data_IF_973230830452
#
_entry.id   IF_973230830452
#
_cell.length_a   1.000
_cell.length_b   1.000
_cell.length_c   1.000
_cell.angle_alpha   90.00
_cell.angle_beta   90.00
_cell.angle_gamma   90.00
#
_symmetry.space_group_name_H-M   'P 1'
#
loop_
_entity.id
_entity.type
_entity.pdbx_description
1 polymer ?
#
# COMPACT_ATOMS: atom_id res chain seq x y z
N UNK A 1 -4.82 21.90 1.71
CA UNK A 1 -5.35 20.46 1.57
C UNK A 1 -4.41 19.73 0.93
N UNK A 2 -4.10 18.42 1.89
CA UNK A 2 -3.52 17.52 0.88
C UNK A 2 -3.95 16.85 -0.37
N UNK A 3 -3.60 16.99 -1.52
CA UNK A 3 -4.26 16.63 -2.61
C UNK A 3 -3.69 15.13 -2.88
N UNK A 4 -3.03 14.75 -2.03
CA UNK A 4 -2.74 13.28 -1.78
C UNK A 4 -2.34 12.38 -0.13
N UNK A 5 -3.09 11.09 -0.33
CA UNK A 5 -3.07 10.47 1.27
C UNK A 5 -2.06 9.20 0.57
N UNK A 6 -1.10 9.43 1.65
CA UNK A 6 -0.14 8.35 1.99
C UNK A 6 -0.67 6.85 2.86
N UNK A 7 -0.81 6.13 2.11
CA UNK A 7 -1.45 5.28 3.46
C UNK A 7 -0.23 3.75 2.99
N UNK A 8 -0.21 3.16 4.31
CA UNK A 8 0.69 2.17 4.48
C UNK A 8 0.20 0.72 4.76
N UNK A 9 0.17 -0.18 3.97
CA UNK A 9 -0.89 -0.97 4.43
C UNK A 9 1.31 -2.42 4.39
N UNK A 10 0.29 -2.86 6.02
CA UNK A 10 0.86 -4.17 6.76
C UNK A 10 0.24 -5.09 6.30
N UNK A 11 1.18 -6.62 6.02
CA UNK A 11 1.00 -7.68 5.43
C UNK A 11 1.50 -8.31 6.94
N UNK A 12 0.47 -9.57 7.30
CA UNK A 12 0.99 -10.64 8.25
C UNK A 12 1.93 -11.60 7.22
N UNK A 13 1.82 -11.58 6.26
CA UNK A 13 2.29 -12.85 5.45
C UNK A 13 3.18 -12.02 4.51
N UNK A 14 4.07 -13.35 3.91
CA UNK A 14 5.27 -12.97 2.73
C UNK A 14 4.69 -12.44 1.46
N UNK A 15 5.00 -11.15 1.00
CA UNK A 15 4.97 -11.15 -0.40
C UNK A 15 5.93 -11.17 -1.06
N UNK A 16 6.54 -12.37 -1.97
CA UNK A 16 7.24 -12.99 -2.66
C UNK A 16 8.05 -12.54 -3.49
N UNK A 17 9.36 -12.41 -3.73
CA UNK A 17 10.02 -12.06 -4.71
C UNK A 17 10.51 -12.99 -5.73
N UNK A 18 10.27 -12.64 -6.91
CA UNK A 18 11.24 -13.64 -7.88
C UNK A 18 12.63 -13.70 -7.33
N UNK A 19 13.09 -14.70 -7.69
CA UNK A 19 14.18 -15.49 -7.13
C UNK A 19 15.70 -15.12 -7.85
N UNK A 20 15.42 -14.52 -9.43
CA UNK A 20 15.90 -14.43 -10.90
C UNK A 20 15.81 -12.94 -10.62
N UNK A 21 15.14 -12.16 -10.40
CA UNK A 21 15.17 -10.82 -10.46
C UNK A 21 15.05 -10.01 -9.58
N UNK A 22 14.79 -10.29 -8.42
CA UNK A 22 14.74 -10.14 -6.79
C UNK A 22 13.44 -8.91 -6.81
N UNK A 23 12.65 -8.72 -8.09
CA UNK A 23 11.52 -8.09 -8.13
C UNK A 23 9.96 -9.01 -7.02
N UNK A 24 9.17 -8.00 -7.09
CA UNK A 24 7.54 -8.91 -6.68
C UNK A 24 7.57 -10.04 -7.88
N UNK A 25 7.05 -11.24 -7.33
CA UNK A 25 6.64 -12.04 -8.41
C UNK A 25 4.92 -11.69 -8.97
N UNK A 26 4.73 -12.39 -10.44
CA UNK A 26 3.90 -11.63 -11.02
C UNK A 26 2.64 -11.75 -10.59
N UNK A 27 2.46 -13.01 -9.61
CA UNK A 27 1.20 -13.42 -9.46
C UNK A 27 0.91 -12.68 -8.18
N UNK A 28 1.56 -12.80 -7.25
CA UNK A 28 1.84 -11.52 -5.74
C UNK A 28 1.35 -9.89 -6.28
N UNK A 29 1.98 -9.29 -7.27
CA UNK A 29 1.58 -8.24 -8.30
C UNK A 29 0.18 -8.50 -8.81
N UNK A 30 -0.69 -9.20 -9.26
CA UNK A 30 -1.74 -9.23 -9.85
C UNK A 30 -2.63 -9.19 -8.25
N UNK A 31 -2.13 -10.54 -6.96
CA UNK A 31 -2.91 -9.99 -6.47
C UNK A 31 -3.07 -8.89 -5.15
N UNK A 32 -2.25 -8.39 -5.17
CA UNK A 32 -2.07 -6.71 -4.75
C UNK A 32 -2.81 -5.61 -5.89
N UNK A 33 -2.71 -6.00 -7.13
CA UNK A 33 -3.61 -4.99 -7.75
C UNK A 33 -5.15 -5.48 -7.71
N UNK A 34 -5.32 -6.78 -7.63
CA UNK A 34 -7.06 -7.03 -7.54
C UNK A 34 -7.47 -6.54 -6.00
N UNK A 35 -6.82 -6.87 -5.07
CA UNK A 35 -6.86 -5.91 -3.63
C UNK A 35 -7.14 -4.68 -3.91
N UNK A 36 -6.45 -4.02 -4.28
CA UNK A 36 -6.32 -2.35 -4.41
C UNK A 36 -7.34 -1.88 -5.29
N UNK A 37 -7.58 -2.72 -6.08
CA UNK A 37 -8.52 -2.18 -7.20
C UNK A 37 -9.84 -2.47 -6.15
N UNK A 38 -10.43 -3.20 -6.12
CA UNK A 38 -11.61 -3.77 -4.78
C UNK A 38 -11.42 -2.88 -3.83
N UNK A 39 -10.94 -2.24 -3.19
CA UNK A 39 -10.49 -1.41 -1.70
C UNK A 39 -11.01 -0.08 -2.20
N UNK A 40 -9.86 0.23 -3.05
CA UNK A 40 -9.26 1.65 -3.27
C UNK A 40 -9.89 2.38 -4.75
N UNK A 41 -9.84 1.57 -5.74
CA UNK A 41 -9.97 1.80 -6.96
C UNK A 41 -11.60 1.46 -7.48
N UNK A 42 -12.33 0.90 -6.78
CA UNK A 42 -13.86 0.71 -7.11
C UNK A 42 -14.39 2.48 -6.55
N UNK A 43 -13.93 3.08 -5.44
CA UNK A 43 -14.52 3.68 -4.33
C UNK A 43 -13.65 5.54 -5.11
N UNK A 44 -12.68 5.49 -4.81
CA UNK A 44 -11.99 6.37 -5.73
C UNK A 44 -11.44 7.00 -7.14
N UNK A 45 -11.98 5.77 -8.04
CA UNK A 45 -11.57 5.78 -9.45
C UNK A 45 -10.13 5.51 -9.37
N UNK A 46 -9.71 4.02 -10.38
CA UNK A 46 -8.50 3.31 -10.83
C UNK A 46 -7.64 4.33 -11.31
N UNK A 47 -7.84 5.50 -11.85
CA UNK A 47 -6.69 6.54 -12.32
C UNK A 47 -6.51 7.30 -11.34
N UNK A 48 -7.02 7.32 -9.61
CA UNK A 48 -6.59 8.23 -8.64
C UNK A 48 -6.14 7.56 -7.92
N UNK A 49 -5.03 6.25 -8.02
CA UNK A 49 -5.13 4.52 -7.05
C UNK A 49 -4.04 4.49 -7.32
N UNK A 50 -2.27 4.69 -6.84
CA UNK A 50 -1.23 4.16 -7.53
C UNK A 50 -0.71 3.34 -6.13
N UNK A 51 0.03 2.29 -5.97
CA UNK A 51 0.31 1.72 -4.90
C UNK A 51 2.03 1.34 -5.39
N UNK A 52 2.44 0.70 -4.48
CA UNK A 52 4.53 0.72 -4.23
C UNK A 52 4.65 -0.27 -3.67
N UNK A 53 5.64 -0.72 -4.08
CA UNK A 53 6.71 -2.04 -2.63
C UNK A 53 8.00 -1.27 -3.06
N UNK A 54 8.66 -1.00 -1.60
CA UNK A 54 10.24 -1.03 -1.74
C UNK A 54 10.66 -2.00 -1.75
N UNK A 55 12.16 -2.51 -2.46
CA UNK A 55 12.76 -3.22 -3.04
C UNK A 55 13.25 -3.69 -1.83
N UNK A 56 13.77 -5.48 -1.56
CA UNK A 56 13.79 -6.03 -0.17
C UNK A 56 15.68 -5.70 0.59
N UNK A 57 15.87 -4.33 -0.31
CA UNK A 57 17.51 -4.24 -0.08
C UNK A 57 17.86 -3.30 1.05
N UNK A 58 16.66 -2.88 1.64
CA UNK A 58 16.73 -2.05 2.87
C UNK A 58 15.91 -2.34 4.05
N UNK A 59 16.24 -3.79 4.18
CA UNK A 59 15.40 -4.34 5.57
C UNK A 59 16.17 -4.81 6.50
N UNK A 60 16.26 -3.84 7.84
CA UNK A 60 16.78 -4.94 9.38
C UNK A 60 15.49 -6.02 9.90
N UNK A 61 14.52 -6.62 9.90
CA UNK A 61 13.36 -6.52 10.35
C UNK A 61 12.80 -7.54 8.97
N UNK A 62 12.54 -9.04 9.04
CA UNK A 62 12.11 -9.73 8.00
C UNK A 62 10.55 -10.18 8.22
N UNK A 63 10.47 -9.61 9.71
CA UNK A 63 8.97 -10.19 9.69
C UNK A 63 8.05 -9.67 9.67
N UNK A 64 7.99 -8.14 8.92
CA UNK A 64 6.40 -7.47 8.66
C UNK A 64 6.99 -6.90 7.21
N UNK A 65 6.21 -7.27 6.23
CA UNK A 65 5.73 -6.41 4.81
C UNK A 65 4.81 -5.50 5.06
N UNK A 66 5.29 -4.48 3.92
CA UNK A 66 3.95 -3.61 3.67
C UNK A 66 4.46 -3.26 2.06
N UNK A 67 3.15 -2.46 1.72
CA UNK A 67 3.23 -1.19 0.43
C UNK A 67 2.74 0.09 0.69
N UNK A 68 2.70 0.61 -0.04
CA UNK A 68 2.32 1.66 -0.02
C UNK A 68 1.12 2.04 -0.89
N UNK A 69 -0.07 3.05 -0.65
CA UNK A 69 -0.73 3.70 -1.28
C UNK A 69 -0.76 4.62 -1.65
N UNK A 70 -1.12 5.62 -2.83
CA UNK A 70 -1.07 6.49 -2.85
C UNK A 70 -2.34 6.75 -3.61
N UNK A 71 -3.11 7.97 -2.70
CA UNK A 71 -4.74 8.40 -3.25
C UNK A 71 -4.98 9.81 -3.43
N UNK A 72 -5.02 9.95 -4.72
CA UNK A 72 -5.22 11.27 -4.92
C UNK A 72 -7.06 11.69 -4.97
N UNK A 73 -6.74 13.04 -4.46
CA UNK A 73 -7.98 13.79 -3.77
C UNK A 73 -9.02 12.55 -3.34
N UNK A 74 -8.80 11.77 -2.42
CA UNK A 74 -9.65 11.10 -1.72
C UNK A 74 -10.93 11.57 -0.82
N UNK A 75 -11.89 10.82 -0.95
CA UNK A 75 -13.05 11.55 -0.13
C UNK A 75 -12.28 11.31 1.26
N UNK A 76 -12.42 11.96 2.21
CA UNK A 76 -11.76 12.19 3.95
C UNK A 76 -12.77 11.25 4.39
N UNK A 77 -14.11 10.97 4.12
CA UNK A 77 -14.58 10.07 5.25
C UNK A 77 -14.67 8.57 4.69
N UNK A 78 -14.09 8.35 3.37
CA UNK A 78 -13.99 7.44 2.83
C UNK A 78 -12.38 6.50 3.62
N UNK A 79 -11.11 8.19 3.49
CA UNK A 79 -10.06 7.18 4.50
C UNK A 79 -10.14 6.99 5.53
N UNK A 80 -11.05 7.85 6.22
CA UNK A 80 -11.08 7.23 7.71
C UNK A 80 -11.75 6.46 7.72
N UNK A 81 -13.13 5.41 7.15
CA UNK A 81 -13.51 4.64 7.25
C UNK A 81 -12.33 3.20 7.23
N UNK A 82 -11.58 3.14 5.70
CA UNK A 82 -10.61 2.07 5.68
C UNK A 82 -9.36 1.86 6.55
N UNK A 83 -9.21 3.10 6.96
CA UNK A 83 -8.10 3.09 8.32
C UNK A 83 -8.46 3.33 9.77
N UNK A 84 -10.21 3.06 10.03
CA UNK A 84 -10.88 3.01 11.11
C UNK A 84 -10.24 4.21 12.24
N UNK A 85 -9.91 5.29 11.03
CA UNK A 85 -9.10 6.77 12.12
C UNK A 85 -7.68 6.38 12.65
N UNK A 86 -6.90 4.98 12.39
CA UNK A 86 -5.70 5.07 11.99
C UNK A 86 -4.53 6.20 11.62
N UNK A 87 -4.14 6.77 12.20
CA UNK A 87 -3.06 8.00 11.63
C UNK A 87 -2.07 7.47 12.04
N UNK A 88 -1.03 7.86 11.32
CA UNK A 88 0.54 7.65 11.08
C UNK A 88 1.23 8.03 12.85
N UNK A 89 1.17 7.46 13.41
CA UNK A 89 2.72 8.20 14.91
C UNK A 89 3.80 8.55 14.18
N UNK A 90 3.36 10.03 14.16
CA UNK A 90 4.70 10.69 13.91
C UNK A 90 5.52 10.74 14.97
N UNK A 91 6.24 9.41 15.26
CA UNK A 91 7.60 9.52 16.02
C UNK A 91 8.17 10.66 15.42
N UNK A 92 8.13 11.65 17.00
CA UNK A 92 9.14 13.13 17.12
C UNK A 92 10.44 12.91 16.86
N UNK A 93 10.78 12.89 15.68
CA UNK A 93 12.48 13.07 15.01
C UNK A 93 13.10 13.98 16.14
#
# INVERSE_FOLDING_TARGET
>A
MRKIVHLVVWTKFALEDDPETGDTREDVKREIDGWVDEVFGKRCGGENVIWFRNWKTLKSVHAVEHFHIMLYNPDPDFVKEVTKGDVPNQGSI
#
